data_IF_668722808635
#
_entry.id   IF_668722808635
#
_cell.length_a   1.000
_cell.length_b   1.000
_cell.length_c   1.000
_cell.angle_alpha   90.00
_cell.angle_beta   90.00
_cell.angle_gamma   90.00
#
_symmetry.space_group_name_H-M   'P 1'
#
loop_
_entity.id
_entity.type
_entity.pdbx_description
1 polymer ?
#
# COMPACT_ATOMS: atom_id res chain seq x y z
N UNK A 1 -12.92 -7.22 -2.45
CA UNK A 1 -14.13 -6.27 -3.09
C UNK A 1 -15.31 -6.85 -2.42
N UNK A 2 -15.60 -7.77 -2.13
CA UNK A 2 -16.98 -8.46 -1.49
C UNK A 2 -17.01 -7.96 -0.29
N UNK A 3 -16.42 -7.66 1.02
CA UNK A 3 -16.63 -7.30 1.95
C UNK A 3 -17.33 -5.76 1.73
N UNK A 4 -15.98 -4.88 1.22
CA UNK A 4 -16.58 -3.35 0.79
C UNK A 4 -17.57 -3.28 0.09
N UNK A 5 -18.10 -3.91 -0.63
CA UNK A 5 -19.41 -3.70 -1.36
C UNK A 5 -20.48 -4.08 -0.43
N UNK A 6 -20.55 -5.08 -0.14
CA UNK A 6 -21.62 -5.05 1.31
C UNK A 6 -21.63 -4.07 2.46
N UNK A 7 -20.43 -3.53 2.96
CA UNK A 7 -20.22 -2.16 3.58
C UNK A 7 -21.01 -1.37 2.56
N UNK A 8 -20.32 -0.80 1.93
CA UNK A 8 -21.41 0.87 0.81
C UNK A 8 -22.83 0.10 0.57
N UNK A 9 -23.56 -0.45 0.48
CA UNK A 9 -24.23 -1.43 0.26
C UNK A 9 -25.23 -0.95 1.72
N UNK A 10 -24.98 -1.65 2.86
CA UNK A 10 -25.08 -1.19 4.30
C UNK A 10 -25.37 0.14 4.65
N UNK A 11 -24.62 0.70 4.61
CA UNK A 11 -24.27 2.01 4.80
C UNK A 11 -25.27 2.67 3.75
N UNK A 12 -25.91 2.68 2.66
CA UNK A 12 -26.47 2.93 1.86
C UNK A 12 -25.57 4.37 0.80
N UNK A 13 -24.75 4.38 0.93
CA UNK A 13 -23.99 5.43 0.34
C UNK A 13 -23.98 5.10 -1.22
N UNK A 14 -24.13 6.88 -1.95
CA UNK A 14 -24.78 7.04 -2.94
C UNK A 14 -24.20 6.38 -3.89
N UNK A 15 -24.60 5.83 -5.22
CA UNK A 15 -24.11 5.59 -6.26
C UNK A 15 -22.58 6.03 -6.77
N UNK A 16 -22.02 7.65 -6.93
CA UNK A 16 -21.04 7.84 -7.28
C UNK A 16 -20.09 7.52 -6.23
N UNK A 17 -20.24 8.06 -4.92
CA UNK A 17 -19.53 7.49 -4.16
C UNK A 17 -19.21 6.05 -4.00
N UNK A 18 -19.89 4.80 -4.60
CA UNK A 18 -20.01 3.49 -4.60
C UNK A 18 -18.70 3.52 -6.08
N UNK A 19 -18.86 4.50 -6.66
CA UNK A 19 -17.76 4.43 -8.04
C UNK A 19 -16.57 4.32 -8.07
N UNK A 20 -16.36 5.28 -6.67
CA UNK A 20 -15.34 6.31 -6.50
C UNK A 20 -14.34 5.13 -5.81
N UNK A 21 -15.23 4.49 -4.43
CA UNK A 21 -14.67 3.83 -3.99
C UNK A 21 -13.54 2.19 -4.67
N UNK A 22 -14.52 1.90 -5.66
CA UNK A 22 -14.37 1.07 -5.92
C UNK A 22 -13.21 1.57 -7.29
N UNK A 23 -13.54 2.40 -7.50
CA UNK A 23 -12.15 2.99 -8.65
C UNK A 23 -10.82 2.70 -7.76
N UNK A 24 -10.87 3.54 -6.28
CA UNK A 24 -9.72 3.71 -5.98
C UNK A 24 -9.31 2.33 -5.12
N UNK A 25 -9.98 1.44 -5.00
CA UNK A 25 -9.41 0.58 -4.61
C UNK A 25 -9.14 -0.98 -5.66
N UNK A 26 -9.70 -0.58 -6.78
CA UNK A 26 -9.27 -1.22 -7.46
C UNK A 26 -7.84 -0.83 -8.36
N UNK A 27 -7.33 0.67 -8.54
CA UNK A 27 -6.24 0.92 -8.89
C UNK A 27 -5.33 0.74 -7.69
N UNK A 28 -5.74 0.94 -6.41
CA UNK A 28 -4.83 0.15 -5.44
C UNK A 28 -4.15 -1.31 -5.47
N UNK A 29 -5.14 -2.37 -5.51
CA UNK A 29 -5.61 -3.66 -5.54
C UNK A 29 -4.09 -4.12 -7.03
N UNK A 30 -4.14 -3.00 -8.08
CA UNK A 30 -3.60 -3.64 -9.41
C UNK A 30 -2.32 -2.84 -9.31
N UNK A 31 -1.73 -1.56 -8.53
CA UNK A 31 -0.81 -1.39 -8.31
C UNK A 31 0.00 -1.98 -7.41
N UNK A 32 -0.46 -2.60 -6.21
CA UNK A 32 0.34 -3.37 -5.52
C UNK A 32 0.52 -4.60 -5.27
N UNK A 33 -0.56 -5.36 -6.36
CA UNK A 33 -0.31 -7.00 -6.83
C UNK A 33 -1.50 -7.71 -5.57
N UNK A 34 -2.29 -7.06 -5.42
CA UNK A 34 -3.07 -7.59 -4.09
C UNK A 34 -2.05 -7.64 -2.95
N UNK A 35 -1.07 -7.01 -2.67
CA UNK A 35 0.09 -7.61 -1.70
C UNK A 35 -0.77 -6.15 -0.51
N UNK A 36 -0.56 -6.71 0.74
CA UNK A 36 -0.74 -6.03 1.79
C UNK A 36 1.09 -5.89 2.37
N UNK A 37 1.39 -4.80 1.55
CA UNK A 37 3.70 -4.62 2.14
C UNK A 37 3.16 -3.71 3.23
N UNK A 38 2.56 -3.23 3.73
CA UNK A 38 2.37 -3.11 5.51
C UNK A 38 2.90 -4.37 6.83
N UNK A 39 1.69 -5.35 6.70
CA UNK A 39 1.48 -6.25 6.95
C UNK A 39 2.91 -7.70 6.82
N UNK A 40 3.43 -7.70 5.41
CA UNK A 40 5.11 -8.40 5.18
C UNK A 40 5.90 -7.43 5.46
N UNK A 41 6.45 -6.33 5.69
CA UNK A 41 6.92 -5.89 6.26
C UNK A 41 7.16 -5.59 7.70
N UNK A 42 6.23 -5.99 8.27
CA UNK A 42 6.12 -6.19 9.78
C UNK A 42 6.84 -7.38 10.37
N UNK A 43 6.41 -8.80 9.59
CA UNK A 43 7.16 -9.97 9.57
C UNK A 43 8.84 -10.09 9.29
N UNK A 44 9.27 -8.73 8.74
CA UNK A 44 10.71 -8.66 8.81
C UNK A 44 11.30 -8.41 9.92
N UNK A 45 11.33 -9.22 11.15
CA UNK A 45 11.89 -9.20 12.34
C UNK A 45 13.03 -8.40 12.39
N UNK A 46 14.29 -8.67 11.30
CA UNK A 46 15.30 -8.19 11.18
C UNK A 46 15.53 -6.78 10.27
N UNK A 47 16.24 -6.03 10.95
CA UNK A 47 16.32 -4.55 10.31
C UNK A 47 16.44 -4.46 9.30
N UNK A 48 17.87 -5.19 8.47
CA UNK A 48 18.49 -5.68 7.51
C UNK A 48 17.35 -5.61 6.37
N UNK A 49 16.70 -6.78 6.47
CA UNK A 49 15.49 -7.65 5.90
C UNK A 49 14.41 -6.24 5.52
N UNK A 50 13.97 -5.78 6.85
CA UNK A 50 12.94 -4.73 6.35
C UNK A 50 13.56 -3.67 5.71
N UNK A 51 14.56 -2.95 5.49
CA UNK A 51 15.23 -2.06 4.66
C UNK A 51 15.55 -2.23 3.32
N UNK A 52 16.45 -3.62 3.06
CA UNK A 52 16.22 -3.93 2.31
C UNK A 52 14.78 -4.09 1.27
N UNK A 53 14.16 -5.14 1.73
CA UNK A 53 12.60 -4.87 1.53
C UNK A 53 12.14 -3.36 1.18
N UNK A 54 11.73 -2.72 1.90
CA UNK A 54 11.21 -1.03 1.45
C UNK A 54 12.29 -0.47 0.65
N UNK A 55 13.63 -0.34 0.22
CA UNK A 55 14.39 0.33 -0.77
C UNK A 55 14.12 -0.55 -2.24
N UNK A 56 14.04 -1.90 -2.25
CA UNK A 56 13.22 -3.07 -3.39
C UNK A 56 12.09 -1.85 -3.76
N UNK A 57 10.99 -1.90 -2.57
CA UNK A 57 9.77 -1.41 -3.34
C UNK A 57 9.45 -0.04 -3.60
N UNK A 58 10.35 1.10 -2.61
CA UNK A 58 10.32 2.10 -2.59
C UNK A 58 10.92 2.99 -3.36
N UNK A 59 12.69 2.36 -3.67
CA UNK A 59 13.64 2.81 -4.40
C UNK A 59 13.75 3.88 -5.68
N UNK A 60 13.14 3.28 -6.22
CA UNK A 60 12.41 3.93 -7.62
C UNK A 60 11.53 5.45 -7.27
N UNK A 61 10.92 5.14 -6.69
CA UNK A 61 10.25 6.67 -5.77
C UNK A 61 11.64 7.59 -5.44
N UNK A 62 11.95 7.44 -4.17
CA UNK A 62 13.50 7.92 -3.65
C UNK A 62 14.28 7.96 -4.41
N UNK A 63 14.50 7.96 -5.53
CA UNK A 63 15.44 8.14 -6.67
C UNK A 63 14.86 9.63 -7.69
N UNK A 64 13.38 9.66 -7.52
CA UNK A 64 12.95 10.87 -8.26
C UNK A 64 12.89 12.06 -7.37
N UNK A 65 12.54 11.50 -6.26
CA UNK A 65 12.58 12.89 -5.28
C UNK A 65 14.07 13.49 -4.35
N UNK A 66 15.14 12.80 -4.88
CA UNK A 66 16.69 13.22 -4.90
C UNK A 66 16.65 13.07 -3.04
N UNK A 67 15.97 11.96 -2.35
CA UNK A 67 15.48 11.44 -1.30
C UNK A 67 17.02 10.54 -0.90
N UNK A 68 18.13 11.42 -0.21
CA UNK A 68 19.43 10.25 0.17
C UNK A 68 18.92 9.97 2.04
N UNK A 69 18.82 8.53 2.10
CA UNK A 69 18.43 8.03 3.29
C UNK A 69 20.12 7.67 3.56
N UNK A 70 20.00 8.32 4.53
CA UNK A 70 21.53 8.31 5.76
C UNK A 70 20.46 7.11 6.29
N UNK A 71 21.86 5.83 6.70
CA UNK A 71 21.60 5.09 7.72
C UNK A 71 22.44 5.51 8.54
N UNK A 72 21.42 6.06 9.44
CA UNK A 72 22.32 6.37 11.03
C UNK A 72 21.82 4.92 11.86
N UNK A 73 23.32 4.44 11.60
CA UNK A 73 23.63 3.27 12.47
C UNK A 73 22.78 3.32 14.12
N UNK A 74 22.29 2.20 14.12
CA UNK A 74 22.11 1.69 15.36
C UNK A 74 22.16 -0.05 15.10
#
# INVERSE_FOLDING_TARGET
MKDINAYMFREKLNTELQKEVRRYYGYNWEKMGGIDYRGVLKLCDQITLRTDAILHIYGPTFAKVHFQFRLLAL
#
